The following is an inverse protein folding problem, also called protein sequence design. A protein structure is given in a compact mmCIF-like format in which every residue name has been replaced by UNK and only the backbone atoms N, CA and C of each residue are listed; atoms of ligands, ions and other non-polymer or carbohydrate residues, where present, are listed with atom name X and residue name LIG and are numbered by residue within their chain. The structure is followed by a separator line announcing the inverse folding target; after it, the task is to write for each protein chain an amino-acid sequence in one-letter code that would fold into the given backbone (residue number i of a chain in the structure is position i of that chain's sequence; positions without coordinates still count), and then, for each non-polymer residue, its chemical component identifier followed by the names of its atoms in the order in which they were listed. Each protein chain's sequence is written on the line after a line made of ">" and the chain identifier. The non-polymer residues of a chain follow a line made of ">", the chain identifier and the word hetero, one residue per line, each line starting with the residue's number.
data_IF_534134121593
#
_entry.id   IF_534134121593
#
_cell.length_a   1.000
_cell.length_b   1.000
_cell.length_c   1.000
_cell.angle_alpha   90.00
_cell.angle_beta   90.00
_cell.angle_gamma   90.00
#
_symmetry.space_group_name_H-M   'P 1'
#
loop_
_entity.id
_entity.type
_entity.pdbx_description
1 polymer ?
#
# COMPACT_ATOMS: atom_id res chain seq x y z
N UNK A 1 -35.78 12.49 1.35
CA UNK A 1 -35.81 12.11 2.85
C UNK A 1 -34.79 11.38 3.34
N UNK A 2 -33.56 11.79 3.98
CA UNK A 2 -32.24 11.41 4.39
C UNK A 2 -32.18 10.19 5.55
N UNK A 3 -32.86 9.24 5.17
CA UNK A 3 -32.25 8.77 6.65
C UNK A 3 -30.72 8.56 7.03
N UNK A 4 -31.64 8.98 8.15
CA UNK A 4 -30.02 8.42 9.34
C UNK A 4 -29.46 7.59 8.94
N UNK A 5 -28.40 6.94 8.53
CA UNK A 5 -27.79 5.98 8.26
C UNK A 5 -26.21 5.61 9.73
N UNK A 6 -26.72 5.06 10.19
CA UNK A 6 -25.90 5.07 11.64
C UNK A 6 -24.61 4.07 11.09
N UNK A 7 -23.50 5.61 10.69
CA UNK A 7 -22.38 5.61 10.03
C UNK A 7 -21.54 5.14 11.23
N UNK A 8 -21.08 3.99 11.02
CA UNK A 8 -20.20 2.55 12.14
C UNK A 8 -18.91 3.36 11.95
N UNK A 9 -18.34 4.60 12.75
CA UNK A 9 -16.99 5.17 12.30
C UNK A 9 -15.84 3.91 13.05
N UNK A 10 -15.04 3.47 12.73
CA UNK A 10 -13.83 2.71 13.14
C UNK A 10 -12.53 3.22 13.08
N UNK A 11 -12.20 3.23 14.21
CA UNK A 11 -11.04 3.92 15.05
C UNK A 11 -9.77 3.49 14.02
N UNK A 12 -8.77 4.23 14.04
CA UNK A 12 -7.50 3.82 13.04
C UNK A 12 -6.73 2.90 13.87
N UNK A 13 -6.63 2.31 14.86
CA UNK A 13 -6.09 1.55 15.88
C UNK A 13 -6.80 0.11 15.56
N UNK A 14 -8.06 0.48 15.33
CA UNK A 14 -9.11 -1.12 15.53
C UNK A 14 -8.87 -1.49 13.68
N UNK A 15 -8.13 -0.48 12.99
CA UNK A 15 -8.10 -0.60 11.57
C UNK A 15 -6.64 -1.77 11.21
N UNK A 16 -6.18 -1.31 12.45
CA UNK A 16 -4.65 -2.09 12.15
C UNK A 16 -4.97 -3.47 12.98
N UNK A 17 -5.85 -3.55 14.11
CA UNK A 17 -5.74 -4.95 14.42
C UNK A 17 -6.53 -5.47 13.77
N UNK A 18 -7.96 -5.10 12.78
CA UNK A 18 -8.68 -5.79 11.82
C UNK A 18 -8.05 -6.47 10.96
N UNK A 19 -7.18 -5.56 10.02
CA UNK A 19 -5.74 -5.86 9.27
C UNK A 19 -5.21 -7.58 9.60
N UNK A 20 -5.43 -8.09 10.81
CA UNK A 20 -4.71 -9.51 11.20
C UNK A 20 -6.10 -10.67 11.15
N UNK A 21 -7.60 -10.78 11.05
CA UNK A 21 -8.47 -11.21 10.40
C UNK A 21 -8.63 -11.27 8.96
N UNK A 22 -8.27 -9.87 8.62
CA UNK A 22 -8.56 -9.81 7.54
C UNK A 22 -7.76 -10.54 6.30
N UNK A 23 -6.40 -10.46 7.16
CA UNK A 23 -5.59 -10.98 6.44
C UNK A 23 -5.19 -12.89 6.22
N UNK A 24 -5.60 -13.59 7.76
CA UNK A 24 -5.92 -14.84 7.04
C UNK A 24 -6.91 -15.20 7.27
N UNK A 25 -7.99 -14.10 7.00
CA UNK A 25 -9.01 -15.03 5.90
C UNK A 25 -8.81 -14.83 4.32
N UNK A 26 -7.71 -13.51 3.72
CA UNK A 26 -7.25 -13.93 2.66
C UNK A 26 -6.25 -14.85 2.71
N UNK A 27 -5.47 -15.33 3.42
CA UNK A 27 -4.73 -16.54 3.63
C UNK A 27 -5.26 -18.01 3.19
N UNK A 28 -6.55 -18.07 4.01
CA UNK A 28 -7.83 -19.03 3.85
C UNK A 28 -8.07 -19.70 3.03
N UNK A 29 -8.38 -18.30 1.81
CA UNK A 29 -9.14 -17.97 0.88
C UNK A 29 -8.12 -18.73 -0.22
N UNK A 30 -6.87 -18.21 -0.70
CA UNK A 30 -5.72 -18.56 -0.81
C UNK A 30 -5.47 -19.66 -1.39
N UNK A 31 -5.91 -20.54 -0.07
CA UNK A 31 -5.41 -22.01 0.18
C UNK A 31 -6.70 -22.54 -0.17
N UNK A 32 -7.78 -22.30 -0.27
CA UNK A 32 -8.78 -23.07 -0.68
C UNK A 32 -9.00 -22.87 -2.24
N UNK A 33 -8.51 -21.91 -2.79
CA UNK A 33 -9.10 -21.66 -4.34
C UNK A 33 -7.46 -21.91 -5.00
N UNK A 34 -7.01 -22.88 -5.77
CA UNK A 34 -6.13 -23.32 -6.75
C UNK A 34 -5.94 -22.00 -8.00
N UNK A 35 -6.62 -21.24 -8.15
CA UNK A 35 -6.79 -20.02 -9.29
C UNK A 35 -6.00 -19.09 -8.49
N UNK A 36 -6.29 -18.86 -6.98
CA UNK A 36 -5.65 -17.24 -6.57
C UNK A 36 -4.07 -17.77 -6.33
N UNK A 37 -3.82 -19.26 -5.58
CA UNK A 37 -2.53 -19.40 -6.04
C UNK A 37 -2.08 -19.72 -7.47
N UNK A 38 -2.47 -19.98 -8.27
CA UNK A 38 -2.00 -19.90 -9.59
C UNK A 38 -1.70 -18.48 -10.25
N UNK A 39 -2.18 -17.32 -9.35
CA UNK A 39 -2.26 -16.22 -10.14
C UNK A 39 -1.13 -15.44 -9.39
N UNK A 40 -0.56 -16.32 -8.39
CA UNK A 40 -0.13 -15.50 -7.14
C UNK A 40 -0.38 -14.08 -6.87
N UNK A 41 -2.18 -14.49 -6.37
CA UNK A 41 -2.43 -13.28 -5.96
C UNK A 41 -2.24 -12.92 -4.17
N UNK A 42 -1.57 -11.91 -4.17
CA UNK A 42 -1.45 -11.92 -2.17
C UNK A 42 -2.65 -12.01 -2.02
N UNK A 43 -2.40 -12.49 -0.62
CA UNK A 43 -3.61 -12.64 0.32
C UNK A 43 -4.11 -11.59 1.05
N UNK A 44 -3.20 -10.44 1.24
CA UNK A 44 -3.41 -9.11 1.58
C UNK A 44 -4.88 -8.47 0.85
N UNK A 45 -4.23 -8.84 -0.88
CA UNK A 45 -5.63 -8.12 -1.58
C UNK A 45 -6.99 -8.81 -1.38
N UNK A 46 -6.47 -10.43 -1.42
CA UNK A 46 -8.05 -10.94 -1.42
C UNK A 46 -8.75 -10.49 -0.22
N UNK A 47 -8.09 -10.63 0.72
CA UNK A 47 -8.86 -10.41 1.98
C UNK A 47 -9.18 -8.78 1.74
N UNK A 48 -8.45 -7.74 1.56
CA UNK A 48 -9.34 -6.88 1.33
C UNK A 48 -10.57 -6.56 0.13
N UNK A 49 -10.47 -7.25 -0.69
CA UNK A 49 -11.33 -7.15 -1.68
C UNK A 49 -12.68 -7.90 -1.15
N UNK A 50 -12.04 -8.95 -0.50
CA UNK A 50 -13.55 -9.74 0.45
C UNK A 50 -14.51 -8.54 1.13
N UNK A 51 -13.39 -7.93 2.31
CA UNK A 51 -13.85 -6.93 2.76
C UNK A 51 -14.66 -5.66 2.28
N UNK A 52 -14.06 -5.40 0.89
CA UNK A 52 -15.06 -3.91 -0.12
C UNK A 52 -16.09 -4.80 -0.22
N UNK A 53 -16.22 -5.85 -1.04
CA UNK A 53 -17.54 -6.58 -1.18
C UNK A 53 -18.59 -6.19 -0.22
N UNK A 54 -17.95 -6.57 0.99
CA UNK A 54 -19.05 -7.09 1.82
C UNK A 54 -19.54 -5.66 2.22
N UNK A 55 -18.78 -4.87 2.27
CA UNK A 55 -19.41 -2.72 2.94
C UNK A 55 -20.30 -2.91 2.24
N UNK A 56 -19.76 -2.78 0.26
CA UNK A 56 -20.48 -2.18 -1.16
C UNK A 56 -22.08 -3.08 -0.50
N UNK A 57 -22.21 -4.35 -0.50
CA UNK A 57 -22.91 -4.78 -0.56
C UNK A 57 -24.46 -4.82 0.64
N UNK A 58 -23.39 -4.46 1.92
CA UNK A 58 -24.17 -3.45 2.90
C UNK A 58 -24.42 -2.33 2.92
N UNK A 59 -24.01 -1.58 2.04
CA UNK A 59 -24.20 -0.13 2.19
C UNK A 59 -25.24 -0.17 0.55
N UNK A 60 -25.72 -1.14 -0.42
CA UNK A 60 -26.74 -1.02 -1.14
C UNK A 60 -27.97 -1.37 -0.75
N UNK A 61 -27.87 -2.46 0.75
CA UNK A 61 -28.82 -3.29 1.05
C UNK A 61 -29.66 -2.11 2.49
N UNK A 62 -28.96 -0.96 2.60
CA UNK A 62 -29.05 0.00 3.60
C UNK A 62 -28.97 -0.65 5.20
N UNK A 63 -28.35 -1.67 5.63
CA UNK A 63 -28.25 -2.41 6.10
C UNK A 63 -27.39 -1.47 7.13
N UNK A 64 -26.01 -1.31 6.60
CA UNK A 64 -24.67 -0.49 7.43
C UNK A 64 -24.01 0.44 6.37
N UNK A 65 -23.63 1.67 7.31
CA UNK A 65 -22.69 2.18 6.25
C UNK A 65 -21.28 2.78 7.72
N UNK A 66 -19.92 2.03 6.91
CA UNK A 66 -18.58 1.44 7.46
C UNK A 66 -17.59 2.97 6.93
N UNK A 67 -17.26 4.04 7.97
CA UNK A 67 -16.25 4.96 7.70
C UNK A 67 -15.06 4.49 8.81
N UNK A 68 -13.98 4.37 7.89
CA UNK A 68 -12.48 4.25 8.19
C UNK A 68 -12.05 5.23 8.50
N UNK A 69 -11.56 6.07 9.93
CA UNK A 69 -10.50 7.19 10.36
C UNK A 69 -9.14 6.29 10.25
N UNK A 70 -8.82 6.71 8.97
CA UNK A 70 -7.12 6.22 8.68
C UNK A 70 -6.35 6.98 9.44
N UNK A 71 -6.67 7.90 9.63
CA UNK A 71 -5.78 9.12 10.27
C UNK A 71 -5.42 8.88 11.88
N UNK A 72 -4.11 8.42 12.19
CA UNK A 72 -3.78 8.98 13.57
C UNK A 72 -2.69 10.17 14.06
N UNK A 73 -3.52 10.50 15.16
CA UNK A 73 -2.60 11.76 15.68
C UNK A 73 -1.84 11.60 17.02
N UNK A 74 -1.92 10.26 17.08
CA UNK A 74 -1.59 9.82 18.81
C UNK A 74 0.03 9.63 18.37
N UNK A 75 0.33 11.15 19.44
CA UNK A 75 2.38 11.04 19.15
C UNK A 75 3.13 9.47 19.60
N UNK A 76 2.99 8.85 20.40
CA UNK A 76 2.93 7.27 20.62
C UNK A 76 3.01 6.61 19.48
N UNK A 77 2.51 6.88 18.53
CA UNK A 77 2.14 6.05 17.25
C UNK A 77 2.70 6.35 15.54
N UNK A 78 2.87 7.72 16.32
CA UNK A 78 3.04 8.49 14.81
C UNK A 78 4.92 9.50 14.91
N UNK A 79 5.82 8.66 16.13
CA UNK A 79 6.56 9.49 16.14
C UNK A 79 7.62 8.97 15.28
N UNK A 80 8.27 7.46 14.77
CA UNK A 80 8.63 7.31 14.01
C UNK A 80 8.67 8.11 12.48
N UNK A 81 7.49 8.88 12.23
CA UNK A 81 7.38 9.77 10.72
C UNK A 81 7.02 10.99 10.72
N UNK A 82 7.02 11.44 12.52
CA UNK A 82 6.49 13.08 12.35
C UNK A 82 8.67 13.43 12.46
N UNK A 83 8.51 14.66 11.68
CA UNK A 83 9.87 15.09 12.43
C UNK A 83 10.13 16.05 13.45
N UNK A 84 10.93 16.28 13.90
CA UNK A 84 10.81 17.10 15.77
C UNK A 84 9.90 18.23 16.22
N UNK A 85 10.02 18.88 14.96
CA UNK A 85 9.01 20.28 14.46
C UNK A 85 7.93 20.06 14.76
N UNK A 86 7.48 19.00 14.21
CA UNK A 86 6.30 18.64 13.34
C UNK A 86 5.65 17.76 15.01
N UNK A 87 6.25 17.05 15.22
CA UNK A 87 5.55 16.27 16.61
C UNK A 87 5.05 17.01 17.61
N UNK A 88 4.76 18.32 17.98
CA UNK A 88 4.09 18.80 18.47
C UNK A 88 2.96 18.97 18.40
N UNK A 89 2.76 19.61 17.04
CA UNK A 89 1.51 20.06 16.68
C UNK A 89 0.22 18.36 16.13
N UNK A 90 1.21 17.52 16.75
CA UNK A 90 0.29 16.63 15.83
C UNK A 90 -0.38 15.99 14.46
N UNK A 91 0.38 16.12 13.80
CA UNK A 91 -0.27 15.49 12.19
C UNK A 91 -1.02 14.87 12.03
N UNK A 92 -2.20 14.66 11.63
CA UNK A 92 -2.51 13.08 11.51
C UNK A 92 -1.91 12.40 9.92
N UNK A 93 -1.37 11.22 10.46
CA UNK A 93 -0.62 10.60 9.46
C UNK A 93 -1.80 9.62 9.69
N UNK A 94 -1.57 8.55 8.12
CA UNK A 94 -1.72 7.10 8.12
C UNK A 94 -1.41 6.18 8.75
N UNK A 95 -2.30 5.11 8.91
CA UNK A 95 -1.74 4.57 10.57
C UNK A 95 -1.11 3.52 9.62
N UNK A 96 -0.58 3.15 8.53
CA UNK A 96 0.32 1.99 8.00
C UNK A 96 1.66 2.88 8.27
N UNK A 97 1.77 4.14 8.18
CA UNK A 97 3.04 4.88 7.68
C UNK A 97 4.08 4.56 8.64
N UNK A 98 4.20 4.32 10.12
CA UNK A 98 5.05 4.18 10.70
C UNK A 98 5.52 2.19 10.72
N UNK A 99 4.52 1.40 9.77
CA UNK A 99 4.72 0.29 9.65
C UNK A 99 5.88 0.36 8.84
N UNK A 100 5.08 0.65 7.54
CA UNK A 100 6.21 0.85 6.16
C UNK A 100 7.52 1.41 6.44
N UNK A 101 7.85 2.76 7.33
CA UNK A 101 9.14 3.31 7.55
C UNK A 101 10.01 2.04 8.67
N UNK A 102 9.59 1.38 9.67
CA UNK A 102 10.27 0.45 10.32
C UNK A 102 10.72 -1.00 9.00
N UNK A 103 9.74 -1.26 8.82
CA UNK A 103 10.17 -2.26 7.65
C UNK A 103 11.58 -1.92 6.21
N UNK A 104 11.11 -0.68 5.60
CA UNK A 104 11.88 -0.01 4.88
C UNK A 104 13.51 0.19 5.28
N UNK A 105 12.96 0.43 6.46
CA UNK A 105 14.43 1.00 7.77
C UNK A 105 15.64 -0.63 8.16
N UNK A 106 14.53 -1.20 8.41
CA UNK A 106 14.79 -2.82 8.81
C UNK A 106 15.68 -3.63 7.69
N UNK A 107 14.69 -3.40 6.67
CA UNK A 107 15.69 -3.84 5.42
C UNK A 107 16.54 -3.55 4.83
N UNK A 108 16.81 -1.69 4.64
CA UNK A 108 18.19 -1.01 4.42
C UNK A 108 19.28 -1.63 5.82
N UNK A 109 18.85 -1.58 7.09
CA UNK A 109 20.29 -2.03 7.67
C UNK A 109 20.43 -3.28 7.90
N UNK A 110 19.47 -4.32 7.44
CA UNK A 110 20.06 -5.99 7.29
C UNK A 110 20.62 -5.77 5.80
N UNK A 111 20.79 -5.02 4.44
CA UNK A 111 21.35 -4.98 3.89
C UNK A 111 22.92 -5.28 4.13
N UNK A 112 23.78 -6.55 3.17
CA UNK A 112 25.04 -6.84 3.67
C UNK A 112 25.38 -6.65 2.33
N UNK A 113 26.90 -5.71 2.90
CA UNK A 113 27.67 -4.99 1.95
C UNK A 113 28.93 -6.25 1.12
N UNK A 114 28.61 -7.51 2.01
CA UNK A 114 29.07 -8.73 1.32
C UNK A 114 27.74 -9.45 -0.11
N UNK A 115 26.56 -9.44 -0.01
CA UNK A 115 25.79 -9.25 -1.15
C UNK A 115 26.19 -8.64 -2.41
N UNK A 116 26.32 -7.36 -2.09
CA UNK A 116 26.92 -6.26 -2.96
C UNK A 116 27.93 -6.43 -3.64
N UNK A 117 29.07 -7.08 -2.74
CA UNK A 117 30.50 -7.69 -3.46
C UNK A 117 30.03 -9.13 -4.05
N UNK A 118 29.78 -9.78 -3.63
CA UNK A 118 29.73 -11.25 -4.53
C UNK A 118 28.85 -11.12 -5.59
N UNK A 119 28.18 -10.21 -5.63
CA UNK A 119 27.13 -9.73 -6.94
C UNK A 119 28.15 -9.02 -8.12
N UNK A 120 29.27 -8.19 -7.79
CA UNK A 120 30.26 -7.55 -8.44
C UNK A 120 29.78 -6.61 -9.71
N UNK A 121 30.09 -7.31 -10.88
CA UNK A 121 29.99 -6.19 -12.22
C UNK A 121 28.19 -6.78 -12.37
N UNK A 122 27.56 -7.80 -12.26
CA UNK A 122 26.48 -8.42 -12.22
C UNK A 122 25.42 -7.37 -11.82
N UNK A 123 25.51 -6.71 -10.48
CA UNK A 123 24.90 -6.28 -9.48
C UNK A 123 24.94 -4.75 -10.07
N UNK A 124 25.61 -4.30 -11.16
CA UNK A 124 26.03 -3.23 -11.44
C UNK A 124 25.05 -2.86 -12.86
N UNK A 125 25.31 -3.99 -13.69
CA UNK A 125 24.71 -4.30 -14.77
C UNK A 125 23.24 -4.35 -14.67
N UNK A 126 22.73 -4.91 -13.81
CA UNK A 126 21.53 -5.07 -13.42
C UNK A 126 20.79 -4.05 -12.83
N UNK A 127 21.42 -3.47 -11.90
CA UNK A 127 20.68 -1.76 -11.94
C UNK A 127 20.83 -0.99 -12.62
N UNK A 128 21.38 -0.78 -13.66
CA UNK A 128 21.91 0.00 -14.81
C UNK A 128 21.06 -0.33 -15.78
N UNK A 129 20.44 -1.54 -16.03
CA UNK A 129 19.77 -1.95 -17.28
C UNK A 129 18.02 -1.59 -16.43
N UNK A 130 18.24 -2.24 -15.49
CA UNK A 130 16.73 -1.56 -14.29
C UNK A 130 16.80 -0.22 -14.79
N UNK A 131 17.61 0.19 -14.38
CA UNK A 131 17.27 1.74 -13.70
C UNK A 131 16.87 2.55 -15.77
N UNK A 132 17.55 1.87 -16.77
CA UNK A 132 17.38 2.30 -18.32
C UNK A 132 15.84 1.49 -18.58
N UNK A 133 15.60 0.27 -17.90
CA UNK A 133 13.92 0.07 -17.99
C UNK A 133 13.27 0.93 -17.08
N UNK A 134 13.15 1.53 -16.08
CA UNK A 134 12.62 2.51 -15.35
C UNK A 134 12.25 3.66 -16.06
N UNK A 135 13.20 3.93 -16.46
CA UNK A 135 13.23 5.35 -17.68
C UNK A 135 12.07 5.34 -18.87
N UNK A 136 12.67 4.15 -19.55
CA UNK A 136 12.03 4.00 -20.47
C UNK A 136 9.98 3.66 -20.28
N UNK A 137 10.43 3.16 -19.00
CA UNK A 137 8.68 2.94 -18.72
C UNK A 137 8.06 3.96 -18.38
N UNK A 138 8.31 5.39 -17.89
CA UNK A 138 8.09 6.19 -17.45
C UNK A 138 8.02 7.52 -18.32
N UNK A 139 8.76 6.90 -19.17
CA UNK A 139 8.91 7.79 -20.54
C UNK A 139 7.53 7.51 -21.46
N UNK A 140 7.35 6.38 -21.74
CA UNK A 140 5.95 5.81 -22.49
C UNK A 140 5.03 5.74 -21.75
N UNK A 141 4.92 5.69 -20.19
CA UNK A 141 3.57 6.10 -19.08
C UNK A 141 3.12 7.63 -19.38
N UNK A 142 4.08 8.17 -19.42
CA UNK A 142 3.88 10.16 -19.41
C UNK A 142 3.15 10.00 -21.16
N UNK A 143 3.64 9.63 -21.74
CA UNK A 143 3.08 9.50 -23.15
C UNK A 143 1.81 9.25 -23.75
N UNK A 144 1.34 8.01 -22.75
CA UNK A 144 0.60 7.46 -23.05
C UNK A 144 -0.82 8.22 -22.02
N UNK A 145 -0.52 8.57 -20.83
CA UNK A 145 -1.17 9.66 -19.81
C UNK A 145 -1.13 11.29 -21.24
N UNK A 146 -0.56 11.29 -21.76
CA UNK A 146 -0.78 12.80 -22.72
C UNK A 146 -1.90 12.39 -23.43
N UNK A 147 -1.28 11.39 -24.06
CA UNK A 147 -2.34 11.34 -25.82
C UNK A 147 -3.60 10.60 -25.23
N UNK A 148 -4.47 10.76 -23.86
CA UNK A 148 -5.49 10.21 -23.11
C UNK A 148 -6.19 11.23 -22.66
N UNK A 149 -5.57 12.95 -22.74
CA UNK A 149 -5.48 13.69 -22.06
C UNK A 149 -5.72 13.45 -20.56
N UNK A 150 -5.27 12.85 -19.70
CA UNK A 150 -4.75 12.25 -18.77
C UNK A 150 -3.41 12.86 -17.98
N UNK A 151 -3.44 13.39 -16.66
CA UNK A 151 -2.46 14.02 -16.13
C UNK A 151 -1.34 13.40 -15.98
N UNK A 152 -0.08 13.72 -15.98
CA UNK A 152 1.17 12.62 -16.58
C UNK A 152 1.57 12.22 -15.48
N UNK A 153 1.49 12.63 -14.18
CA UNK A 153 1.88 11.95 -12.77
C UNK A 153 0.86 10.32 -12.74
N UNK A 154 -0.40 10.21 -13.77
CA UNK A 154 -0.93 8.85 -13.33
C UNK A 154 -0.06 7.86 -14.24
N UNK A 155 1.02 8.58 -15.38
CA UNK A 155 1.60 7.84 -15.73
C UNK A 155 2.88 7.23 -15.25
N UNK A 156 3.26 8.06 -14.90
CA UNK A 156 4.10 7.41 -13.44
C UNK A 156 4.18 6.82 -12.57
N UNK A 157 3.10 6.86 -11.61
CA UNK A 157 2.12 6.02 -10.97
C UNK A 157 1.84 4.34 -11.36
N UNK A 158 1.03 4.12 -12.41
CA UNK A 158 0.76 3.43 -13.52
C UNK A 158 1.59 2.54 -14.04
N UNK A 159 3.28 3.19 -14.14
CA UNK A 159 4.51 2.91 -14.61
C UNK A 159 5.52 2.09 -13.51
N UNK A 160 6.68 2.83 -13.42
CA UNK A 160 7.83 2.44 -12.30
C UNK A 160 7.52 2.03 -10.99
N UNK A 161 6.57 3.38 -10.85
CA UNK A 161 6.23 3.56 -9.11
C UNK A 161 5.96 2.30 -8.76
N UNK A 162 4.80 1.96 -9.42
CA UNK A 162 4.00 0.43 -8.58
C UNK A 162 5.05 -0.89 -9.00
N UNK A 163 5.78 -0.60 -9.93
CA UNK A 163 6.55 -2.06 -10.36
C UNK A 163 7.83 -2.17 -9.27
N UNK A 164 8.45 -0.60 -8.82
CA UNK A 164 9.75 -1.05 -8.42
C UNK A 164 9.04 -1.56 -7.00
N UNK A 165 8.35 -0.45 -6.05
CA UNK A 165 8.05 -0.72 -4.61
C UNK A 165 6.31 -1.23 -4.51
N UNK A 166 5.87 -1.29 -5.44
CA UNK A 166 4.86 -2.15 -5.33
C UNK A 166 3.45 -1.65 -5.49
N UNK A 167 2.06 -1.75 -4.59
CA UNK A 167 1.48 -0.27 -4.37
C UNK A 167 1.80 -0.02 -3.10
N UNK A 168 2.90 -0.38 -2.20
CA UNK A 168 2.78 0.71 -1.09
C UNK A 168 3.85 2.16 -1.26
N UNK A 169 4.40 2.20 -2.55
CA UNK A 169 5.12 3.27 -3.18
C UNK A 169 4.30 4.17 -4.44
N UNK A 170 3.12 3.37 -4.34
CA UNK A 170 2.15 4.46 -5.22
C UNK A 170 1.53 5.25 -4.00
N UNK A 171 0.77 5.01 -2.91
CA UNK A 171 -0.01 5.55 -2.24
C UNK A 171 0.48 7.00 -1.32
#
# INVERSE_FOLDING_TARGET
>A
MSGSETLIVIPALFIAILAIPVLLAGEWLVKRFRLLARFNIPAPVVGGLLVSALLLLGHLSGAFAARFQIHVTARWWTWLVTAEPEWFQAPGKHVNTPFLVAFFACIGLNARWELVRRGGAQVLLFWGAAAALAVAQNGIGVALAKLIGAPPLLGLVCGSVTMIGGHGTAL
#
